data_IF_385431677591
#
_entry.id   IF_385431677591
#
_cell.length_a   1.000
_cell.length_b   1.000
_cell.length_c   1.000
_cell.angle_alpha   90.00
_cell.angle_beta   90.00
_cell.angle_gamma   90.00
#
_symmetry.space_group_name_H-M   'P 1'
#
loop_
_entity.id
_entity.type
_entity.pdbx_description
1 polymer ?
#
# COMPACT_ATOMS: atom_id res chain seq x y z
N UNK A 1 -6.39 -6.07 15.58
CA UNK A 1 -6.76 -6.41 14.69
C UNK A 1 -6.85 -5.28 13.19
N UNK A 2 -6.47 -6.14 12.36
CA UNK A 2 -5.83 -4.79 11.09
C UNK A 2 -6.61 -4.02 10.79
N UNK A 3 -6.76 -3.05 11.19
CA UNK A 3 -7.49 -1.70 11.08
C UNK A 3 -8.51 -1.68 9.39
N UNK A 4 -7.41 -1.99 8.94
CA UNK A 4 -7.58 -1.73 7.63
C UNK A 4 -8.34 -3.28 6.56
N UNK A 5 -8.27 -4.41 6.70
CA UNK A 5 -8.70 -5.23 6.31
C UNK A 5 -10.28 -5.29 5.70
N UNK A 6 -11.35 -4.59 6.03
CA UNK A 6 -12.62 -4.40 5.79
C UNK A 6 -12.46 -3.32 4.95
N UNK A 7 -11.51 -2.40 4.41
CA UNK A 7 -11.52 -1.77 3.51
C UNK A 7 -11.24 -2.56 1.84
N UNK A 8 -11.90 -1.74 0.93
CA UNK A 8 -11.66 -1.62 -0.48
C UNK A 8 -10.61 -1.26 -0.99
N UNK A 9 -9.73 -1.61 -2.09
CA UNK A 9 -8.78 -0.96 -2.66
C UNK A 9 -8.98 -0.25 -2.81
N UNK A 10 -9.70 0.43 -3.07
CA UNK A 10 -9.89 2.32 -3.38
C UNK A 10 -10.02 2.89 -2.18
N UNK A 11 -10.93 2.20 -0.98
CA UNK A 11 -10.96 2.96 0.36
C UNK A 11 -9.31 3.02 0.57
N UNK A 12 -8.62 2.05 0.74
CA UNK A 12 -7.38 2.13 1.05
C UNK A 12 -6.70 3.06 0.52
N UNK A 13 -6.31 3.18 -0.53
CA UNK A 13 -5.93 4.24 -1.51
C UNK A 13 -6.14 5.76 -0.90
N UNK A 14 -7.50 5.96 -0.78
CA UNK A 14 -8.43 7.36 -0.54
C UNK A 14 -7.78 7.37 0.93
N UNK A 15 -7.59 6.69 1.91
CA UNK A 15 -7.24 6.41 3.56
C UNK A 15 -5.40 6.63 3.05
N UNK A 16 -4.41 5.96 2.49
CA UNK A 16 -3.52 6.42 2.63
C UNK A 16 -3.17 8.02 1.76
N UNK A 17 -3.79 8.49 1.05
CA UNK A 17 -4.07 9.80 0.27
C UNK A 17 -4.23 10.99 1.54
N UNK A 18 -5.26 9.87 2.43
CA UNK A 18 -5.59 10.87 3.01
C UNK A 18 -4.45 11.19 4.41
N UNK A 19 -3.58 10.55 4.79
CA UNK A 19 -2.66 10.55 5.83
C UNK A 19 -1.45 11.23 4.75
N UNK A 20 -0.57 12.27 5.93
CA UNK A 20 -0.03 12.92 5.57
C UNK A 20 1.32 11.59 6.12
N UNK A 21 1.66 10.38 6.09
CA UNK A 21 2.36 9.82 6.88
C UNK A 21 1.90 8.18 6.11
N UNK A 22 3.34 7.45 6.29
CA UNK A 22 3.46 6.33 5.82
C UNK A 22 3.12 4.90 6.87
N UNK A 23 1.80 4.79 6.88
CA UNK A 23 1.14 3.64 8.03
C UNK A 23 1.37 2.80 7.50
N UNK A 24 2.28 1.80 8.39
CA UNK A 24 3.22 0.33 7.84
C UNK A 24 2.42 -0.53 7.63
N UNK A 25 1.40 -0.79 8.23
CA UNK A 25 0.11 -1.61 8.22
C UNK A 25 -0.77 -1.51 7.39
N UNK A 26 -1.20 -0.25 6.67
CA UNK A 26 -1.89 0.22 5.39
C UNK A 26 -1.24 0.01 4.46
N UNK A 27 0.10 0.19 4.69
CA UNK A 27 1.37 0.25 2.99
C UNK A 27 1.64 -1.04 2.67
N UNK A 28 2.06 -1.92 3.81
CA UNK A 28 1.61 -3.75 3.58
C UNK A 28 0.39 -4.15 3.00
N UNK A 29 -0.65 -3.55 3.55
CA UNK A 29 -1.83 -4.00 3.15
C UNK A 29 -1.89 -3.82 1.48
N UNK A 30 -1.79 -2.47 1.29
CA UNK A 30 -1.92 -2.06 -0.02
C UNK A 30 -0.81 -2.83 -1.25
N UNK A 31 0.40 -3.28 -0.95
CA UNK A 31 1.03 -4.31 -1.54
C UNK A 31 1.15 -5.23 -1.41
N UNK A 32 0.44 -5.78 -0.46
CA UNK A 32 -0.23 -7.72 -0.64
C UNK A 32 -1.24 -7.89 -1.44
N UNK A 33 -2.28 -6.76 -1.51
CA UNK A 33 -3.05 -6.85 -2.68
C UNK A 33 -3.03 -6.78 -3.63
N UNK A 34 -1.72 -5.73 -4.16
CA UNK A 34 -1.37 -5.17 -5.38
C UNK A 34 -0.14 -6.48 -6.00
N UNK A 35 -0.18 -7.81 -5.19
CA UNK A 35 0.59 -8.68 -5.02
C UNK A 35 2.30 -8.11 -5.03
N UNK A 36 2.64 -7.50 -4.60
CA UNK A 36 3.75 -7.06 -4.40
C UNK A 36 4.42 -7.01 -2.87
N UNK A 37 3.67 -8.19 -2.20
CA UNK A 37 4.37 -8.47 -1.05
C UNK A 37 5.82 -8.66 -0.82
N UNK A 38 6.55 -9.59 -1.78
CA UNK A 38 7.90 -9.78 -1.95
C UNK A 38 8.76 -8.42 -2.26
N UNK A 39 8.49 -7.29 -3.23
CA UNK A 39 8.89 -6.36 -3.60
C UNK A 39 8.92 -5.74 -2.14
N UNK A 40 8.07 -5.54 -1.24
CA UNK A 40 7.56 -4.81 -0.14
C UNK A 40 8.43 -5.26 0.51
N UNK A 41 8.55 -6.62 0.94
CA UNK A 41 9.29 -6.88 2.61
C UNK A 41 11.31 -6.83 1.63
N UNK A 42 11.72 -7.07 0.28
CA UNK A 42 12.96 -6.69 0.05
C UNK A 42 12.86 -4.97 -0.19
N UNK A 43 11.70 -3.68 -0.30
CA UNK A 43 12.18 -2.59 -0.58
C UNK A 43 12.52 -2.26 1.36
N UNK A 44 13.91 -1.63 0.87
CA UNK A 44 14.37 -0.94 1.75
C UNK A 44 14.05 0.55 2.22
N UNK A 45 13.84 0.80 2.84
CA UNK A 45 13.74 2.59 3.62
C UNK A 45 13.46 3.76 2.09
N UNK A 46 14.67 3.44 1.04
CA UNK A 46 14.41 4.38 -0.01
C UNK A 46 13.53 3.89 -1.32
N UNK A 47 13.54 2.81 -1.27
CA UNK A 47 12.58 1.94 -2.08
C UNK A 47 10.91 1.81 -1.62
N UNK A 48 10.55 1.70 -0.76
CA UNK A 48 9.21 1.40 -0.41
C UNK A 48 8.49 2.44 -0.97
N UNK A 49 8.28 4.35 -0.98
CA UNK A 49 7.51 4.80 -1.61
C UNK A 49 7.49 4.28 -3.32
N UNK A 50 8.68 3.83 -3.89
CA UNK A 50 8.40 3.29 -5.34
C UNK A 50 7.57 2.38 -5.42
N UNK A 51 8.18 1.54 -4.69
CA UNK A 51 6.84 -0.12 -4.29
C UNK A 51 5.03 0.33 -4.21
N UNK A 52 5.34 0.84 -3.29
CA UNK A 52 3.94 1.35 -2.68
C UNK A 52 2.98 2.32 -3.83
N UNK A 53 3.91 3.32 -4.84
CA UNK A 53 3.29 3.65 -5.43
C UNK A 53 2.85 2.80 -6.92
N UNK A 54 3.72 1.82 -7.33
CA UNK A 54 3.48 0.88 -7.90
C UNK A 54 2.12 0.04 -7.42
N UNK A 55 2.03 -0.28 -6.16
CA UNK A 55 0.97 -0.75 -5.94
C UNK A 55 -0.43 -0.15 -5.74
N UNK A 56 -0.38 0.93 -5.28
CA UNK A 56 -1.83 1.78 -5.89
C UNK A 56 -1.70 1.80 -7.46
N UNK A 57 -0.78 2.32 -8.14
CA UNK A 57 -1.47 2.10 -9.62
C UNK A 57 -1.82 0.93 -10.42
N UNK A 58 -1.09 -0.33 -9.57
CA UNK A 58 -2.01 -1.56 -9.54
C UNK A 58 -3.15 -1.90 -9.36
N UNK A 59 -3.69 -1.49 -8.23
CA UNK A 59 -4.99 -1.72 -7.75
C UNK A 59 -6.07 -0.47 -8.28
N UNK A 60 -5.73 1.28 -8.74
CA UNK A 60 -6.38 1.52 -9.06
C UNK A 60 -6.63 1.68 -11.35
N UNK A 61 -5.89 0.70 -11.33
CA UNK A 61 -5.70 0.00 -12.83
C UNK A 61 -5.63 1.09 -13.95
N UNK A 62 -4.64 2.14 -13.66
CA UNK A 62 -4.10 3.52 -14.18
C UNK A 62 -2.84 2.44 -15.78
#
# INVERSE_FOLDING_TARGET
MPIYRDLTDDELIEKFAELDYYDPDLCALICERAGLTERWEHADGENFESVLCLAIKKLTGA
#
